data_IF_914317244488
#
_entry.id   IF_914317244488
#
_cell.length_a   1.000
_cell.length_b   1.000
_cell.length_c   1.000
_cell.angle_alpha   90.00
_cell.angle_beta   90.00
_cell.angle_gamma   90.00
#
_symmetry.space_group_name_H-M   'P 1'
#
loop_
_entity.id
_entity.type
_entity.pdbx_description
1 polymer ?
#
# COMPACT_ATOMS: atom_id res chain seq x y z
N UNK A 1 8.88 -23.89 19.17
CA UNK A 1 8.51 -22.80 18.17
C UNK A 1 7.04 -21.61 19.06
N UNK A 2 7.58 -20.90 19.42
CA UNK A 2 6.60 -19.50 20.20
C UNK A 2 5.80 -18.82 19.11
N UNK A 3 4.60 -19.55 18.67
CA UNK A 3 3.64 -18.58 18.34
C UNK A 3 2.92 -17.49 19.01
N UNK A 4 3.97 -16.21 18.04
CA UNK A 4 3.48 -15.01 18.58
C UNK A 4 1.89 -14.67 17.79
N UNK A 5 1.07 -14.69 18.90
CA UNK A 5 0.13 -13.78 18.16
C UNK A 5 -0.20 -12.84 16.88
N UNK A 6 -0.72 -12.57 16.04
CA UNK A 6 -0.50 -11.51 15.06
C UNK A 6 -1.37 -10.85 15.71
N UNK A 7 -0.59 -9.56 15.96
CA UNK A 7 -0.20 -7.81 16.37
C UNK A 7 -1.83 -7.50 15.28
N UNK A 8 -2.87 -7.44 15.67
CA UNK A 8 -4.27 -6.52 15.11
C UNK A 8 -4.57 -5.52 15.32
N UNK A 9 -4.28 -4.12 14.60
CA UNK A 9 -4.27 -2.61 14.72
C UNK A 9 -5.38 -2.05 14.39
N UNK A 10 -6.15 -1.08 15.02
CA UNK A 10 -7.04 -0.37 14.13
C UNK A 10 -6.13 0.51 13.39
N UNK A 11 -7.60 1.16 12.78
CA UNK A 11 -7.31 2.34 11.64
C UNK A 11 -6.17 3.22 12.62
N UNK A 12 -6.58 3.99 13.42
CA UNK A 12 -5.71 5.36 14.16
C UNK A 12 -4.68 4.42 14.25
N UNK A 13 -4.26 3.19 14.70
CA UNK A 13 -2.96 2.94 14.82
C UNK A 13 -1.87 2.19 13.61
N UNK A 14 -2.79 2.24 12.58
CA UNK A 14 -2.03 2.29 11.29
C UNK A 14 -1.57 3.39 10.69
N UNK A 15 -3.21 4.36 10.76
CA UNK A 15 -2.25 5.79 10.34
C UNK A 15 -1.16 5.96 11.29
N UNK A 16 -0.59 5.95 12.19
CA UNK A 16 0.51 6.42 12.56
C UNK A 16 1.72 5.33 12.66
N UNK A 17 1.48 4.48 12.42
CA UNK A 17 2.45 3.46 12.07
C UNK A 17 3.59 3.91 11.01
N UNK A 18 4.91 3.81 11.46
CA UNK A 18 6.63 3.99 10.84
C UNK A 18 7.21 2.90 11.66
N UNK A 19 7.74 1.85 10.69
CA UNK A 19 9.14 1.39 11.26
C UNK A 19 10.20 1.93 10.53
N UNK A 20 11.26 1.50 10.60
CA UNK A 20 13.06 1.53 10.74
C UNK A 20 13.21 1.54 8.83
N UNK A 21 11.71 1.18 8.37
CA UNK A 21 12.07 0.41 6.78
C UNK A 21 11.05 1.82 6.21
N UNK A 22 11.66 1.36 4.87
CA UNK A 22 10.96 2.31 4.01
C UNK A 22 9.62 1.60 2.96
N UNK A 23 9.00 0.08 3.87
CA UNK A 23 8.11 -0.41 3.18
C UNK A 23 7.03 0.13 3.22
N UNK A 24 6.21 -0.17 2.09
CA UNK A 24 4.48 0.54 2.29
C UNK A 24 3.77 -0.96 3.52
N UNK A 25 2.92 -0.68 3.75
CA UNK A 25 1.53 -1.69 4.33
C UNK A 25 0.08 -1.38 4.11
N UNK A 26 -0.84 -1.90 3.99
CA UNK A 26 -2.46 -2.32 3.85
C UNK A 26 -2.66 -2.79 4.77
N UNK A 27 -3.54 -2.26 5.97
CA UNK A 27 -4.51 -2.39 6.45
C UNK A 27 -5.63 -3.37 6.71
N UNK A 28 -5.53 -5.07 6.19
CA UNK A 28 -6.83 -5.93 6.02
C UNK A 28 -7.05 -6.65 7.10
N UNK A 29 -8.45 -6.50 7.61
CA UNK A 29 -9.15 -7.18 8.34
C UNK A 29 -8.37 -6.53 10.00
N UNK A 30 -7.54 -5.90 9.96
CA UNK A 30 -6.64 -5.05 11.33
C UNK A 30 -5.11 -5.93 11.20
N UNK A 31 -4.89 -6.26 10.15
CA UNK A 31 -3.37 -6.73 10.15
C UNK A 31 -2.90 -6.46 9.11
N UNK A 32 -1.45 -5.91 9.10
CA UNK A 32 -0.34 -5.42 8.28
C UNK A 32 -0.14 -6.24 7.19
N UNK A 33 -0.58 -6.19 5.78
CA UNK A 33 -0.14 -6.84 5.05
C UNK A 33 1.47 -6.11 3.98
N UNK A 34 2.25 -6.04 4.14
CA UNK A 34 3.44 -5.68 3.18
C UNK A 34 3.20 -5.40 1.86
N UNK A 35 3.27 -4.12 1.46
CA UNK A 35 3.52 -4.03 -0.19
C UNK A 35 4.12 -4.48 -1.15
N UNK A 36 4.25 -5.17 -2.35
CA UNK A 36 5.51 -5.33 -2.93
C UNK A 36 5.78 -4.20 -3.99
N UNK A 37 7.24 -3.81 -3.78
CA UNK A 37 7.80 -2.51 -4.26
C UNK A 37 7.39 -2.57 -5.92
N UNK A 38 6.60 -1.15 -6.15
CA UNK A 38 6.63 -1.61 -7.87
C UNK A 38 7.37 -1.29 -8.54
N UNK A 39 7.50 -2.16 -9.53
CA UNK A 39 8.16 -1.92 -10.53
C UNK A 39 8.56 -0.83 -11.57
N UNK A 40 9.72 -0.87 -12.06
CA UNK A 40 9.44 0.42 -13.23
C UNK A 40 8.81 0.14 -14.25
N UNK A 41 8.15 -0.66 -14.82
CA UNK A 41 7.18 -1.13 -15.85
C UNK A 41 5.74 -0.53 -14.67
N UNK A 42 5.39 -1.52 -13.93
CA UNK A 42 4.50 -1.05 -13.15
C UNK A 42 3.91 0.33 -13.08
N UNK A 43 4.98 1.10 -13.15
CA UNK A 43 5.34 2.96 -12.95
C UNK A 43 4.74 3.50 -13.88
N UNK A 44 4.84 2.68 -15.29
CA UNK A 44 4.71 3.42 -16.60
C UNK A 44 3.56 3.23 -16.93
N UNK A 45 3.40 1.89 -16.74
CA UNK A 45 1.64 1.36 -16.73
C UNK A 45 0.44 2.05 -16.19
N UNK A 46 0.95 2.58 -14.86
CA UNK A 46 0.37 3.55 -14.07
C UNK A 46 0.15 4.81 -14.50
N UNK A 47 1.56 5.40 -15.24
CA UNK A 47 1.29 6.70 -15.62
C UNK A 47 0.37 6.56 -17.08
N UNK A 48 0.18 5.85 -17.96
CA UNK A 48 -0.38 5.75 -18.82
C UNK A 48 -1.67 5.68 -18.82
N UNK A 49 -2.42 4.97 -17.56
CA UNK A 49 -3.76 4.69 -17.49
C UNK A 49 -4.02 5.83 -16.65
N UNK A 50 -3.36 6.77 -16.07
CA UNK A 50 -3.66 7.91 -15.31
C UNK A 50 -3.43 8.99 -16.44
N UNK A 51 -3.01 9.65 -17.44
CA UNK A 51 -3.16 10.42 -18.36
C UNK A 51 -3.69 10.05 -19.19
N UNK A 52 -4.47 8.87 -19.41
CA UNK A 52 -5.75 8.62 -20.87
C UNK A 52 -7.08 8.55 -19.85
N UNK A 53 -6.94 8.63 -18.67
CA UNK A 53 -8.31 9.02 -17.35
C UNK A 53 -8.17 10.37 -17.26
N UNK A 54 -7.44 10.86 -16.98
CA UNK A 54 -7.38 12.84 -17.09
C UNK A 54 -8.11 13.34 -18.54
N UNK A 55 -7.31 12.51 -19.47
CA UNK A 55 -7.57 13.03 -20.76
C UNK A 55 -9.36 13.14 -21.23
N UNK A 56 -9.95 11.81 -20.42
CA UNK A 56 -11.10 11.20 -20.67
C UNK A 56 -11.99 12.50 -19.59
N UNK A 57 -11.88 12.77 -18.89
CA UNK A 57 -12.45 13.74 -18.20
C UNK A 57 -12.60 15.18 -18.72
N UNK A 58 -11.77 15.64 -19.69
CA UNK A 58 -11.18 16.98 -19.93
C UNK A 58 -12.27 16.91 -21.16
N UNK A 59 -12.84 15.86 -22.02
CA UNK A 59 -13.57 16.00 -23.11
C UNK A 59 -14.94 15.82 -23.23
#
# INVERSE_FOLDING_TARGET
MIETKPKIYTFAEYSQYQDSTDNKYELVNGELISLTPPSGIHALILTFYFKNFIKKLSE
#
